data_IF_440700662590
#
_entry.id   IF_440700662590
#
_cell.length_a   1.000
_cell.length_b   1.000
_cell.length_c   1.000
_cell.angle_alpha   90.00
_cell.angle_beta   90.00
_cell.angle_gamma   90.00
#
_symmetry.space_group_name_H-M   'P 1'
#
loop_
_entity.id
_entity.type
_entity.pdbx_description
1 polymer ?
#
# COMPACT_ATOMS: atom_id res chain seq x y z
N UNK A 1 15.60 -8.26 58.07
CA UNK A 1 14.21 -7.81 58.17
C UNK A 1 14.53 -6.11 58.22
N UNK A 2 13.20 -5.92 58.08
CA UNK A 2 12.24 -4.28 58.20
C UNK A 2 12.96 -4.08 59.30
N UNK A 3 13.52 -4.16 60.43
CA UNK A 3 14.11 -3.29 61.75
C UNK A 3 15.84 -3.48 61.99
N UNK A 4 15.70 -4.32 60.26
CA UNK A 4 17.80 -4.23 60.77
C UNK A 4 17.78 -2.78 59.89
N UNK A 5 17.13 -2.31 58.72
CA UNK A 5 17.39 -1.01 57.99
C UNK A 5 17.28 0.03 58.73
N UNK A 6 16.47 -0.05 59.87
CA UNK A 6 15.95 0.85 60.32
C UNK A 6 17.03 1.36 61.41
N UNK A 7 17.76 0.03 62.29
CA UNK A 7 18.97 0.42 62.53
C UNK A 7 20.42 1.06 62.51
N UNK A 8 20.01 -0.21 60.93
CA UNK A 8 21.39 1.02 60.28
C UNK A 8 21.59 2.59 59.42
N UNK A 9 20.01 3.57 59.59
CA UNK A 9 19.37 4.62 59.35
C UNK A 9 19.85 5.28 61.22
N UNK A 10 20.03 4.44 62.19
CA UNK A 10 20.28 5.50 63.20
C UNK A 10 21.34 5.12 63.70
N UNK A 11 22.04 4.33 63.03
CA UNK A 11 23.40 4.49 63.32
C UNK A 11 24.04 5.60 62.35
N UNK A 12 24.40 6.54 62.60
CA UNK A 12 25.17 7.65 62.08
C UNK A 12 26.67 7.55 62.37
N UNK A 13 27.23 7.16 60.93
CA UNK A 13 28.49 6.76 60.89
C UNK A 13 29.00 8.06 61.44
N UNK A 14 28.35 9.26 61.29
CA UNK A 14 29.23 10.71 61.76
C UNK A 14 29.55 11.23 62.95
N UNK A 15 29.65 10.34 64.00
CA UNK A 15 29.21 10.58 65.37
C UNK A 15 30.63 10.54 65.61
N UNK A 16 31.20 9.55 65.39
CA UNK A 16 33.00 9.19 65.12
C UNK A 16 33.94 10.22 63.93
N UNK A 17 35.04 11.05 64.34
CA UNK A 17 36.26 11.50 63.31
C UNK A 17 36.90 9.99 63.10
N UNK A 18 36.72 9.49 62.36
CA UNK A 18 37.35 7.94 61.55
C UNK A 18 38.84 8.32 61.42
N UNK A 19 39.03 9.92 60.88
CA UNK A 19 40.25 10.24 60.34
C UNK A 19 41.12 10.34 61.54
N UNK A 20 40.50 11.37 62.76
CA UNK A 20 41.45 11.36 63.57
C UNK A 20 41.88 10.07 64.39
N UNK A 21 40.92 9.28 64.81
CA UNK A 21 41.28 7.90 65.09
C UNK A 21 42.02 7.17 64.31
N UNK A 22 42.09 7.59 62.67
CA UNK A 22 43.15 6.29 61.62
C UNK A 22 44.40 6.73 62.36
N UNK A 23 44.69 8.30 62.36
CA UNK A 23 46.04 9.30 62.25
C UNK A 23 46.41 8.71 63.96
N UNK A 24 45.97 8.14 64.70
CA UNK A 24 46.46 8.50 66.22
C UNK A 24 47.20 6.50 66.17
N UNK A 25 46.96 5.82 65.09
CA UNK A 25 47.25 4.43 64.95
C UNK A 25 49.06 4.43 64.78
N UNK A 26 49.90 3.47 65.29
CA UNK A 26 50.89 3.23 64.27
C UNK A 26 50.92 2.65 63.21
N UNK A 27 51.77 2.70 62.53
CA UNK A 27 52.14 2.64 60.59
C UNK A 27 51.80 1.14 60.35
N UNK A 28 51.86 0.09 61.36
CA UNK A 28 51.47 -1.24 61.48
C UNK A 28 50.34 -1.53 61.27
N UNK A 29 49.36 -0.80 62.02
CA UNK A 29 48.05 -1.03 62.27
C UNK A 29 47.13 -0.46 61.40
N UNK A 30 47.88 0.99 60.67
CA UNK A 30 47.51 1.65 59.33
C UNK A 30 47.48 0.47 58.43
N UNK A 31 48.38 0.09 58.44
CA UNK A 31 48.40 -1.26 56.63
C UNK A 31 47.56 -2.11 56.81
N UNK A 32 47.52 -2.91 57.96
CA UNK A 32 46.22 -3.68 58.22
C UNK A 32 45.24 -3.57 57.93
N UNK A 33 44.88 -2.44 58.78
CA UNK A 33 43.20 -1.48 58.65
C UNK A 33 43.38 -1.23 57.26
N UNK A 34 43.81 -0.62 56.26
CA UNK A 34 43.55 -0.37 54.99
C UNK A 34 43.83 -1.58 54.20
N UNK A 35 44.46 -2.93 53.74
CA UNK A 35 44.51 -3.89 53.65
C UNK A 35 43.21 -4.75 53.63
N UNK A 36 42.77 -4.71 55.00
CA UNK A 36 41.54 -5.14 54.95
C UNK A 36 40.22 -4.56 54.74
N UNK A 37 40.27 -3.26 54.72
CA UNK A 37 39.67 -2.32 54.30
C UNK A 37 39.25 -2.78 52.42
N UNK A 38 40.60 -2.59 51.63
CA UNK A 38 40.61 -2.92 50.32
C UNK A 38 39.84 -4.54 50.16
N UNK A 39 40.61 -5.51 50.91
CA UNK A 39 39.92 -6.99 50.58
C UNK A 39 38.61 -7.02 50.73
N UNK A 40 37.70 -6.41 51.57
CA UNK A 40 36.26 -5.74 52.17
C UNK A 40 35.67 -5.35 50.93
N UNK A 41 36.63 -3.96 50.34
CA UNK A 41 35.59 -3.73 49.37
C UNK A 41 35.60 -4.37 48.33
N UNK A 42 36.49 -4.82 47.58
CA UNK A 42 36.96 -5.98 47.09
C UNK A 42 36.21 -7.25 46.57
N UNK A 43 35.95 -7.56 47.78
CA UNK A 43 34.94 -8.66 47.97
C UNK A 43 33.09 -8.17 48.05
N UNK A 44 33.05 -7.00 48.45
CA UNK A 44 32.01 -6.60 48.31
C UNK A 44 31.42 -6.47 46.68
N UNK A 45 32.34 -6.01 46.02
CA UNK A 45 32.31 -5.23 44.79
C UNK A 45 32.22 -6.55 43.96
N UNK A 46 32.69 -7.50 44.38
CA UNK A 46 32.53 -9.00 43.32
C UNK A 46 30.94 -9.76 44.13
N UNK A 47 30.34 -9.74 44.87
CA UNK A 47 29.03 -9.79 45.67
C UNK A 47 28.24 -9.05 44.71
N UNK A 48 28.53 -7.75 44.73
CA UNK A 48 27.54 -6.87 43.79
C UNK A 48 27.20 -7.20 42.19
N UNK A 49 28.65 -7.34 41.86
CA UNK A 49 28.44 -7.78 40.53
C UNK A 49 28.02 -9.13 40.39
N UNK A 50 28.36 -10.45 40.83
CA UNK A 50 27.62 -11.21 40.76
C UNK A 50 25.84 -11.52 41.02
N UNK A 51 25.67 -10.28 42.40
CA UNK A 51 24.14 -10.08 42.89
C UNK A 51 23.50 -9.17 41.22
N UNK A 52 24.35 -8.40 40.53
CA UNK A 52 23.61 -7.89 39.26
C UNK A 52 23.16 -8.52 38.34
N UNK A 53 24.42 -9.54 38.44
CA UNK A 53 24.41 -10.62 36.99
C UNK A 53 23.17 -11.54 37.18
N UNK A 54 23.47 -11.62 38.65
CA UNK A 54 22.15 -13.06 39.01
C UNK A 54 20.12 -11.93 38.91
N UNK A 55 20.39 -11.38 39.16
CA UNK A 55 19.00 -10.24 39.03
C UNK A 55 19.12 -9.95 37.53
N UNK A 56 19.82 -9.43 36.99
CA UNK A 56 19.73 -9.27 35.02
C UNK A 56 18.63 -10.49 34.30
N UNK A 57 19.96 -12.06 35.00
CA UNK A 57 19.17 -12.91 34.17
C UNK A 57 18.08 -13.35 34.95
N UNK A 58 17.65 -13.04 36.14
CA UNK A 58 16.39 -13.67 36.64
C UNK A 58 15.44 -12.71 36.07
N UNK A 59 15.20 -11.14 35.73
CA UNK A 59 14.78 -10.44 35.33
C UNK A 59 14.45 -10.76 33.84
N UNK A 60 15.52 -11.37 32.83
CA UNK A 60 15.32 -11.57 31.51
C UNK A 60 14.93 -12.87 31.07
N UNK A 61 14.36 -13.81 32.55
CA UNK A 61 13.96 -15.67 32.36
C UNK A 61 12.16 -14.97 32.67
N UNK A 62 12.27 -14.17 33.86
CA UNK A 62 10.83 -14.04 34.47
C UNK A 62 10.00 -13.18 32.52
N UNK A 63 10.57 -12.19 32.41
CA UNK A 63 10.00 -11.79 30.90
C UNK A 63 10.29 -12.69 30.04
N UNK A 64 10.64 -13.53 29.97
CA UNK A 64 10.71 -15.10 28.85
C UNK A 64 9.50 -15.48 29.40
N UNK A 65 9.62 -16.24 30.54
CA UNK A 65 7.97 -16.65 31.01
C UNK A 65 6.87 -15.95 30.78
N UNK A 66 6.72 -14.79 31.40
CA UNK A 66 5.15 -14.03 31.20
C UNK A 66 5.27 -13.80 29.35
N UNK A 67 6.17 -13.22 29.03
CA UNK A 67 6.28 -13.72 27.05
C UNK A 67 5.45 -14.82 26.68
N UNK A 68 5.81 -16.06 26.60
CA UNK A 68 5.62 -17.08 26.87
C UNK A 68 4.07 -17.63 26.95
N UNK A 69 4.03 -17.51 28.26
CA UNK A 69 2.38 -17.09 29.00
C UNK A 69 1.14 -16.69 27.72
N UNK A 70 1.75 -15.40 27.88
CA UNK A 70 1.20 -14.17 26.48
C UNK A 70 0.96 -15.14 24.86
N UNK A 71 1.89 -15.52 24.75
CA UNK A 71 1.70 -15.96 23.73
C UNK A 71 0.88 -17.08 23.29
N UNK A 72 0.38 -17.99 24.26
CA UNK A 72 -0.28 -18.77 23.87
C UNK A 72 -1.53 -18.69 23.94
N UNK A 73 -2.29 -17.60 25.01
CA UNK A 73 -3.20 -17.06 24.56
C UNK A 73 -3.11 -16.05 23.56
N UNK A 74 -2.89 -15.67 22.84
CA UNK A 74 -2.52 -14.36 21.68
C UNK A 74 -2.73 -15.23 20.53
N UNK A 75 -2.15 -16.19 20.57
CA UNK A 75 -2.05 -17.41 19.46
C UNK A 75 -3.84 -18.12 19.25
N UNK A 76 -4.22 -18.64 20.23
CA UNK A 76 -5.38 -19.08 20.50
C UNK A 76 -6.36 -17.95 19.65
N UNK A 77 -6.50 -16.67 20.08
CA UNK A 77 -7.21 -15.76 19.92
C UNK A 77 -7.30 -14.90 18.62
N UNK A 78 -5.82 -14.93 18.15
CA UNK A 78 -5.68 -15.01 16.59
C UNK A 78 -6.08 -15.71 15.97
N UNK A 79 -6.47 -16.97 15.95
CA UNK A 79 -7.40 -18.26 15.18
C UNK A 79 -8.52 -17.91 15.23
N UNK A 80 -9.25 -17.21 16.22
CA UNK A 80 -10.73 -16.60 16.00
C UNK A 80 -10.84 -15.41 15.53
N UNK A 81 -9.69 -14.60 15.54
CA UNK A 81 -10.19 -13.42 14.97
C UNK A 81 -9.72 -13.32 13.33
N UNK A 82 -8.73 -14.43 13.41
CA UNK A 82 -8.56 -14.80 11.83
C UNK A 82 -9.55 -15.55 10.63
N UNK A 83 -10.72 -16.20 11.62
CA UNK A 83 -11.87 -16.69 11.19
C UNK A 83 -12.84 -15.64 11.11
N UNK A 84 -13.17 -14.18 12.13
CA UNK A 84 -14.21 -13.67 11.89
C UNK A 84 -13.22 -12.33 10.66
N UNK A 85 -11.89 -12.10 10.08
CA UNK A 85 -11.61 -12.01 8.84
C UNK A 85 -12.00 -12.58 7.55
N UNK A 86 -11.71 -13.73 7.93
CA UNK A 86 -12.05 -14.81 6.66
C UNK A 86 -13.23 -15.02 6.43
N UNK A 87 -14.06 -15.08 7.14
CA UNK A 87 -15.79 -15.43 6.70
C UNK A 87 -16.31 -14.48 5.89
N UNK A 88 -16.24 -13.19 6.58
CA UNK A 88 -16.92 -11.71 5.62
C UNK A 88 -15.87 -11.72 4.02
N UNK A 89 -14.50 -11.80 4.24
CA UNK A 89 -13.67 -11.80 2.95
C UNK A 89 -14.16 -12.75 2.08
N UNK A 90 -14.75 -13.96 2.61
CA UNK A 90 -14.71 -15.08 1.24
C UNK A 90 -16.16 -14.56 1.16
N UNK A 91 -17.11 -13.95 1.87
CA UNK A 91 -18.38 -13.58 1.76
C UNK A 91 -18.44 -12.59 0.42
N UNK A 92 -17.72 -11.17 0.63
CA UNK A 92 -17.89 -10.08 0.43
C UNK A 92 -17.17 -10.32 -1.55
N UNK A 93 -15.95 -11.08 -1.36
CA UNK A 93 -15.67 -10.98 -2.11
C UNK A 93 -15.75 -12.49 -3.24
N UNK A 94 -17.06 -12.29 -3.54
CA UNK A 94 -17.78 -13.54 -4.77
C UNK A 94 -17.50 -13.14 -6.47
N UNK A 95 -17.10 -12.19 -6.51
CA UNK A 95 -17.09 -11.58 -8.03
C UNK A 95 -15.01 -11.64 -8.28
N UNK A 96 -14.11 -11.56 -7.53
CA UNK A 96 -12.96 -12.46 -7.80
C UNK A 96 -12.93 -13.71 -8.38
N UNK A 97 -12.07 -14.34 -9.58
CA UNK A 97 -11.92 -16.01 -9.14
C UNK A 97 -11.77 -16.71 -7.89
N UNK A 98 -11.19 -17.72 -7.83
CA UNK A 98 -10.88 -18.09 -6.50
C UNK A 98 -9.85 -18.17 -5.69
N UNK A 99 -8.84 -17.32 -6.38
CA UNK A 99 -7.49 -16.98 -5.97
C UNK A 99 -7.69 -15.32 -5.11
N UNK A 100 -8.58 -14.80 -5.36
CA UNK A 100 -8.51 -13.17 -4.71
C UNK A 100 -8.72 -13.24 -2.75
N UNK A 101 -9.52 -13.68 -2.77
CA UNK A 101 -9.74 -14.01 -1.07
C UNK A 101 -8.61 -14.60 -0.13
N UNK A 102 -7.83 -15.31 -1.18
CA UNK A 102 -6.56 -16.48 -0.46
C UNK A 102 -5.62 -15.22 -0.75
N UNK A 103 -4.99 -14.39 -1.75
CA UNK A 103 -4.00 -13.64 -2.00
C UNK A 103 -4.33 -12.42 -0.54
N UNK A 104 -5.47 -11.79 -0.17
CA UNK A 104 -6.08 -10.88 0.67
C UNK A 104 -5.83 -11.52 2.01
N UNK A 105 -5.79 -12.93 2.29
CA UNK A 105 -6.01 -13.28 3.17
C UNK A 105 -4.70 -13.31 3.96
N UNK A 106 -4.01 -14.14 2.63
CA UNK A 106 -2.18 -14.13 2.98
C UNK A 106 -1.77 -12.69 3.32
N UNK A 107 -2.13 -12.14 2.61
CA UNK A 107 -1.23 -10.50 3.07
C UNK A 107 -1.92 -9.58 4.28
N UNK A 108 -3.16 -10.09 4.98
CA UNK A 108 -3.18 -9.83 6.36
C UNK A 108 -2.53 -10.90 7.10
N UNK A 109 -2.12 -11.62 6.94
CA UNK A 109 -1.48 -12.96 8.10
C UNK A 109 -0.17 -12.61 7.67
N UNK A 110 0.33 -12.01 7.00
CA UNK A 110 1.76 -11.50 6.45
C UNK A 110 2.32 -10.23 7.74
N UNK A 111 0.87 -9.10 7.66
CA UNK A 111 0.87 -7.84 8.47
C UNK A 111 0.97 -8.58 9.80
N UNK A 112 0.37 -9.02 9.86
CA UNK A 112 -0.47 -10.18 11.26
C UNK A 112 1.41 -10.53 12.21
N UNK A 113 2.21 -11.34 11.27
CA UNK A 113 3.17 -11.79 11.58
C UNK A 113 4.15 -10.58 12.15
N UNK A 114 4.19 -9.82 10.89
CA UNK A 114 5.49 -8.87 11.18
C UNK A 114 4.97 -7.96 12.22
N UNK A 115 3.81 -7.51 13.23
CA UNK A 115 3.40 -6.57 14.03
C UNK A 115 3.64 -8.07 15.14
N UNK A 116 3.18 -8.86 15.12
CA UNK A 116 3.49 -9.86 16.25
C UNK A 116 4.89 -10.27 16.99
N UNK A 117 5.56 -10.16 15.82
CA UNK A 117 7.01 -10.38 15.62
C UNK A 117 8.02 -9.23 16.55
N UNK A 118 7.43 -8.24 15.75
CA UNK A 118 8.04 -7.18 16.26
C UNK A 118 7.55 -6.77 17.63
N UNK A 119 6.68 -6.58 18.35
CA UNK A 119 5.74 -6.88 19.35
C UNK A 119 6.50 -7.81 20.43
N UNK A 120 6.77 -9.22 20.42
CA UNK A 120 7.52 -10.31 20.90
C UNK A 120 9.02 -9.83 20.97
N UNK A 121 9.78 -9.21 20.04
CA UNK A 121 10.78 -8.39 20.12
C UNK A 121 11.34 -7.17 21.39
N UNK A 122 9.97 -6.79 21.22
CA UNK A 122 10.05 -5.32 22.02
C UNK A 122 9.74 -5.85 23.51
N UNK A 123 9.20 -6.74 23.83
CA UNK A 123 8.59 -7.35 24.61
C UNK A 123 9.74 -7.97 25.27
N UNK A 124 10.66 -8.52 24.69
CA UNK A 124 11.34 -9.20 25.22
C UNK A 124 12.93 -8.76 25.07
N UNK A 125 13.04 -7.96 24.99
CA UNK A 125 14.56 -6.94 25.05
C UNK A 125 13.90 -5.80 25.79
N UNK A 126 13.44 -5.54 26.92
CA UNK A 126 12.90 -4.91 28.05
C UNK A 126 12.11 -3.51 27.85
N UNK A 127 11.55 -3.37 26.42
CA UNK A 127 11.64 -2.11 25.51
C UNK A 127 10.30 -1.08 26.20
N UNK A 128 8.82 -2.47 25.57
CA UNK A 128 8.15 -2.44 26.54
C UNK A 128 7.56 -3.30 26.93
N UNK A 129 6.46 -3.14 28.08
CA UNK A 129 5.22 -3.87 28.96
C UNK A 129 5.43 -5.20 28.24
N UNK A 130 5.38 -6.50 29.02
CA UNK A 130 4.97 -7.54 28.20
C UNK A 130 4.19 -7.49 27.81
N UNK A 131 2.82 -7.56 28.34
CA UNK A 131 1.45 -7.54 28.12
C UNK A 131 1.40 -6.45 26.92
N UNK A 132 1.68 -5.70 26.93
CA UNK A 132 1.45 -4.41 25.78
C UNK A 132 2.20 -5.01 24.74
N UNK A 133 3.32 -5.44 24.00
CA UNK A 133 4.07 -5.90 23.24
C UNK A 133 3.72 -6.87 22.85
N UNK A 134 2.55 -8.22 23.57
CA UNK A 134 2.29 -9.30 23.18
C UNK A 134 0.47 -9.08 22.44
N UNK A 135 0.07 -8.10 23.12
CA UNK A 135 -1.49 -8.20 22.93
C UNK A 135 -1.91 -7.04 21.41
N UNK A 136 -0.44 -6.30 21.37
CA UNK A 136 -0.27 -5.13 19.96
C UNK A 136 -0.97 -5.97 18.73
N UNK A 137 -0.62 -6.91 18.51
CA UNK A 137 -1.64 -7.42 17.12
C UNK A 137 -2.37 -7.48 17.15
N UNK A 138 -3.34 -8.31 18.19
CA UNK A 138 -4.58 -8.54 18.46
C UNK A 138 -5.04 -6.72 18.64
N UNK A 139 -4.76 -6.38 19.24
CA UNK A 139 -5.60 -4.89 19.02
C UNK A 139 -5.71 -4.19 18.19
N UNK A 140 -4.59 -4.21 16.92
CA UNK A 140 -4.89 -3.78 15.80
C UNK A 140 -5.84 -4.65 15.26
N UNK A 141 -5.76 -5.98 14.66
CA UNK A 141 -6.84 -6.77 14.21
C UNK A 141 -8.09 -7.02 14.82
N UNK A 142 -8.23 -7.40 16.15
CA UNK A 142 -9.63 -7.45 16.43
C UNK A 142 -10.52 -6.35 16.13
N UNK A 143 -10.31 -5.08 15.84
CA UNK A 143 -11.48 -3.92 15.90
C UNK A 143 -11.66 -4.25 14.20
N UNK A 144 -10.51 -4.47 13.73
CA UNK A 144 -10.36 -4.50 12.16
C UNK A 144 -11.40 -5.29 11.71
N UNK A 145 -11.17 -6.63 12.28
CA UNK A 145 -11.77 -8.16 12.47
C UNK A 145 -13.67 -7.64 12.34
N UNK A 146 -13.60 -7.26 13.59
CA UNK A 146 -15.01 -6.65 13.81
C UNK A 146 -15.63 -5.64 12.93
N UNK A 147 -14.64 -4.54 12.40
CA UNK A 147 -15.68 -3.85 11.24
C UNK A 147 -15.83 -4.57 10.55
N UNK A 148 -15.02 -5.30 9.71
CA UNK A 148 -15.29 -6.09 8.54
C UNK A 148 -16.54 -6.97 8.82
N UNK A 149 -16.54 -7.77 9.37
CA UNK A 149 -17.77 -8.29 9.59
C UNK A 149 -19.17 -7.80 10.19
N UNK A 150 -19.15 -6.67 10.79
CA UNK A 150 -20.31 -5.81 11.07
C UNK A 150 -20.42 -4.80 9.62
N UNK A 151 -19.77 -4.79 8.49
CA UNK A 151 -20.39 -4.41 7.68
C UNK A 151 -20.11 -5.58 6.37
N UNK A 152 -19.74 -6.38 6.46
CA UNK A 152 -20.58 -7.98 5.50
C UNK A 152 -21.82 -8.04 6.11
N UNK A 153 -22.13 -7.57 7.31
CA UNK A 153 -23.48 -7.74 7.78
C UNK A 153 -24.60 -7.33 7.48
N UNK A 154 -24.34 -5.84 6.99
CA UNK A 154 -24.93 -4.60 7.36
C UNK A 154 -24.87 -4.04 5.49
N UNK A 155 -24.50 -4.83 4.65
CA UNK A 155 -24.69 -4.84 2.65
C UNK A 155 -24.02 -3.39 2.20
N UNK A 156 -22.81 -3.01 3.21
CA UNK A 156 -22.57 -1.49 3.27
C UNK A 156 -21.49 -1.64 1.33
N UNK A 157 -22.44 -0.48 0.76
CA UNK A 157 -21.63 -0.51 -0.35
C UNK A 157 -19.90 0.77 -0.17
N UNK A 158 -19.57 0.60 0.87
CA UNK A 158 -18.50 1.24 1.37
C UNK A 158 -17.01 0.41 0.93
N UNK A 159 -17.48 -0.69 0.80
CA UNK A 159 -16.15 -2.09 0.65
C UNK A 159 -17.03 -2.45 -0.61
N UNK A 160 -16.89 -1.84 -1.99
CA UNK A 160 -17.13 -1.88 -3.11
C UNK A 160 -15.96 -2.44 -3.81
N UNK A 161 -15.88 -3.79 -3.62
CA UNK A 161 -14.79 -4.38 -4.07
C UNK A 161 -14.61 -4.18 -5.82
N UNK A 162 -15.37 -4.15 -6.11
CA UNK A 162 -15.25 -3.81 -7.65
C UNK A 162 -15.38 -2.36 -7.58
N UNK A 163 -15.06 -1.30 -7.28
CA UNK A 163 -14.77 -0.06 -6.82
C UNK A 163 -13.48 0.09 -6.57
N UNK A 164 -13.06 -0.37 -5.72
CA UNK A 164 -11.56 -0.42 -5.57
C UNK A 164 -10.49 -1.16 -6.42
N UNK A 165 -11.29 -2.13 -7.43
CA UNK A 165 -10.53 -3.18 -8.41
C UNK A 165 -10.77 -2.13 -9.18
N UNK A 166 -11.63 -1.26 -9.61
CA UNK A 166 -11.84 -0.23 -11.00
C UNK A 166 -10.79 0.61 -10.59
N UNK A 167 -10.82 1.13 -9.45
CA UNK A 167 -9.82 2.27 -8.53
C UNK A 167 -8.52 1.75 -8.83
N UNK A 168 -8.12 0.63 -8.57
CA UNK A 168 -6.84 -0.02 -8.68
C UNK A 168 -6.38 0.10 -10.27
N UNK A 169 -7.26 -0.99 -11.30
CA UNK A 169 -7.13 -1.26 -12.58
C UNK A 169 -6.82 0.41 -13.16
N UNK A 170 -7.40 1.79 -12.56
CA UNK A 170 -7.63 2.58 -13.47
C UNK A 170 -6.02 3.23 -12.78
N UNK A 171 -5.73 3.39 -11.77
CA UNK A 171 -4.57 3.66 -10.60
C UNK A 171 -2.98 2.69 -11.81
N UNK A 172 -3.12 1.38 -11.59
CA UNK A 172 -2.20 0.49 -12.49
C UNK A 172 -2.61 0.59 -13.82
N UNK A 173 -3.35 0.95 -14.71
CA UNK A 173 -3.96 0.83 -16.17
C UNK A 173 -3.95 -0.44 -16.46
N UNK A 174 -5.24 -1.15 -16.28
CA UNK A 174 -5.70 -2.35 -17.53
C UNK A 174 -6.44 -2.05 -18.05
N UNK A 175 -6.52 -2.30 -18.84
CA UNK A 175 -7.08 -2.16 -20.34
C UNK A 175 -8.55 -2.39 -20.04
N UNK A 176 -9.54 -1.38 -20.66
CA UNK A 176 -10.64 -1.82 -20.55
C UNK A 176 -11.29 -1.91 -22.33
N UNK A 177 -11.94 -3.26 -22.19
CA UNK A 177 -12.10 -3.96 -23.90
C UNK A 177 -13.33 -3.28 -23.50
N UNK A 178 -13.64 -2.97 -25.46
CA UNK A 178 -15.16 -2.70 -25.46
C UNK A 178 -16.10 -3.66 -25.98
N UNK A 179 -17.26 -3.84 -25.66
CA UNK A 179 -17.94 -5.11 -25.75
C UNK A 179 -19.35 -4.30 -26.31
N UNK A 180 -19.00 -4.32 -27.95
CA UNK A 180 -20.73 -4.30 -28.66
C UNK A 180 -20.94 -5.08 -28.88
N UNK A 181 -22.47 -5.21 -28.40
CA UNK A 181 -23.58 -6.41 -28.58
C UNK A 181 -24.45 -6.28 -29.88
N UNK A 182 -24.46 -6.93 -30.81
CA UNK A 182 -25.42 -6.84 -31.92
C UNK A 182 -26.88 -6.10 -31.20
N UNK A 183 -27.68 -5.22 -31.70
CA UNK A 183 -28.79 -4.30 -30.69
C UNK A 183 -29.52 -5.39 -31.84
N UNK A 184 -30.96 -5.91 -31.17
CA UNK A 184 -31.85 -6.35 -31.16
C UNK A 184 -32.77 -5.87 -32.65
N UNK A 185 -32.84 -4.54 -31.76
CA UNK A 185 -33.71 -3.26 -32.54
C UNK A 185 -32.80 -2.42 -32.71
N UNK A 186 -32.94 -1.89 -34.09
CA UNK A 186 -32.49 -0.80 -34.42
C UNK A 186 -33.38 0.38 -34.74
N UNK A 187 -33.03 1.69 -34.37
CA UNK A 187 -34.44 2.52 -34.79
C UNK A 187 -33.72 3.23 -35.65
N UNK A 188 -32.34 3.58 -35.96
CA UNK A 188 -32.01 4.41 -37.47
C UNK A 188 -31.09 3.91 -37.97
N UNK A 189 -31.03 3.16 -38.71
CA UNK A 189 -29.71 2.75 -40.21
C UNK A 189 -28.93 3.89 -40.32
N UNK A 190 -27.25 3.28 -39.77
CA UNK A 190 -26.32 4.48 -40.34
C UNK A 190 -26.36 4.72 -41.60
N UNK A 191 -25.98 6.03 -41.64
CA UNK A 191 -25.40 7.25 -42.85
C UNK A 191 -24.12 6.12 -43.54
N UNK A 192 -24.76 5.44 -44.56
CA UNK A 192 -23.12 4.67 -44.99
C UNK A 192 -22.24 5.85 -46.22
N UNK A 193 -23.12 6.53 -46.80
CA UNK A 193 -22.80 8.24 -47.29
C UNK A 193 -21.18 8.79 -47.06
N UNK A 194 -22.03 9.59 -45.51
CA UNK A 194 -20.85 10.05 -45.08
C UNK A 194 -19.64 9.65 -43.77
N UNK A 195 -20.53 7.98 -43.45
CA UNK A 195 -19.69 7.46 -42.69
C UNK A 195 -18.13 7.48 -43.04
N UNK A 196 -17.59 7.01 -44.25
CA UNK A 196 -16.50 6.79 -44.80
C UNK A 196 -15.70 7.86 -44.45
N UNK A 197 -16.17 9.12 -45.24
CA UNK A 197 -15.53 10.50 -44.78
C UNK A 197 -15.30 10.99 -43.39
N UNK A 198 -16.62 10.47 -42.07
CA UNK A 198 -16.09 10.29 -40.85
C UNK A 198 -14.76 9.73 -40.54
N UNK A 199 -14.70 8.44 -40.68
CA UNK A 199 -13.70 7.46 -40.86
C UNK A 199 -12.33 7.98 -40.62
N UNK A 200 -12.37 8.77 -42.05
CA UNK A 200 -11.12 9.15 -42.90
C UNK A 200 -10.73 10.66 -41.78
N UNK A 201 -11.35 11.68 -41.65
CA UNK A 201 -11.02 12.68 -40.87
C UNK A 201 -10.68 12.26 -39.08
N UNK A 202 -10.97 11.20 -38.97
CA UNK A 202 -10.81 10.76 -37.64
C UNK A 202 -9.18 9.83 -37.76
N UNK A 203 -8.89 9.10 -38.78
CA UNK A 203 -7.41 8.98 -38.97
C UNK A 203 -6.95 9.71 -39.23
N UNK A 204 -7.14 10.93 -39.88
CA UNK A 204 -5.90 11.92 -39.95
C UNK A 204 -5.69 13.05 -38.74
N UNK A 205 -6.94 13.37 -38.18
CA UNK A 205 -6.57 13.74 -36.82
C UNK A 205 -6.04 12.89 -35.59
N UNK A 206 -5.89 12.14 -35.72
CA UNK A 206 -5.16 11.14 -35.59
C UNK A 206 -3.67 10.69 -35.63
N UNK A 207 -3.33 10.69 -37.01
CA UNK A 207 -1.85 11.65 -37.48
C UNK A 207 -1.52 12.57 -37.46
N UNK A 208 -2.15 13.72 -37.63
CA UNK A 208 -1.97 14.93 -37.06
C UNK A 208 -1.10 15.06 -35.34
N UNK A 209 -2.19 14.47 -34.80
CA UNK A 209 -1.95 14.53 -33.89
C UNK A 209 -0.86 13.42 -33.15
N UNK A 210 -0.32 12.31 -33.31
CA UNK A 210 0.73 11.78 -33.58
C UNK A 210 1.83 12.56 -33.87
N UNK A 211 2.07 12.91 -34.71
CA UNK A 211 3.02 13.93 -35.78
C UNK A 211 4.07 14.94 -34.86
N UNK A 212 2.82 15.77 -34.28
CA UNK A 212 2.90 17.12 -33.67
C UNK A 212 3.38 16.77 -31.97
N UNK A 213 2.85 15.71 -31.36
CA UNK A 213 3.40 15.33 -30.47
C UNK A 213 4.23 14.00 -30.41
N UNK A 214 5.03 14.01 -30.36
CA UNK A 214 6.15 13.26 -30.08
C UNK A 214 5.87 12.26 -28.97
N UNK A 215 4.92 11.48 -29.05
CA UNK A 215 4.40 10.43 -28.05
C UNK A 215 5.11 9.31 -27.27
N UNK A 216 6.32 8.73 -28.36
CA UNK A 216 7.02 7.65 -28.18
C UNK A 216 7.95 8.05 -27.05
N UNK A 217 8.80 9.41 -27.03
CA UNK A 217 9.43 9.67 -26.01
C UNK A 217 9.58 10.37 -24.57
N UNK A 218 10.19 9.75 -23.91
CA UNK A 218 9.61 9.92 -22.20
C UNK A 218 9.94 11.67 -21.87
N UNK A 219 8.82 12.39 -21.47
CA UNK A 219 8.77 13.53 -21.37
C UNK A 219 9.65 14.10 -20.18
N UNK A 220 10.33 15.51 -20.11
CA UNK A 220 11.15 16.04 -19.54
C UNK A 220 10.23 15.90 -17.71
N UNK A 221 10.84 15.87 -16.73
CA UNK A 221 10.32 15.39 -15.27
C UNK A 221 9.76 17.11 -14.66
N UNK A 222 10.75 17.42 -15.04
CA UNK A 222 10.50 18.90 -14.08
C UNK A 222 9.29 20.01 -15.15
N UNK A 223 9.14 20.12 -16.15
CA UNK A 223 8.33 20.26 -17.65
C UNK A 223 7.32 19.30 -17.10
N UNK A 224 6.96 18.03 -16.85
CA UNK A 224 5.94 17.58 -16.72
C UNK A 224 5.24 17.85 -15.14
N UNK A 225 6.07 18.72 -14.46
CA UNK A 225 4.82 18.95 -12.99
C UNK A 225 4.80 20.44 -13.22
N UNK A 226 5.51 21.12 -13.62
CA UNK A 226 5.54 22.99 -13.70
C UNK A 226 4.94 23.43 -14.86
N UNK A 227 4.69 23.08 -16.23
CA UNK A 227 3.82 23.29 -17.36
C UNK A 227 2.21 23.09 -17.22
N UNK A 228 1.58 23.92 -16.85
CA UNK A 228 0.31 23.98 -17.23
C UNK A 228 -0.90 23.97 -18.38
N UNK A 229 -0.29 22.33 -19.21
CA UNK A 229 -1.09 22.68 -20.27
C UNK A 229 -1.47 21.21 -20.21
N UNK A 230 -3.40 22.08 -20.58
CA UNK A 230 -4.19 20.75 -20.85
C UNK A 230 -4.24 20.32 -21.84
N UNK A 231 -4.42 18.68 -22.43
CA UNK A 231 -4.72 18.58 -24.27
C UNK A 231 -6.06 18.13 -24.09
N UNK A 232 -6.61 19.14 -24.71
CA UNK A 232 -8.39 19.26 -25.56
C UNK A 232 -7.89 18.23 -26.54
N UNK A 233 -7.26 17.95 -27.29
CA UNK A 233 -7.14 17.32 -28.81
C UNK A 233 -7.55 15.90 -28.17
N UNK A 234 -6.98 15.27 -27.09
CA UNK A 234 -7.47 13.83 -27.07
C UNK A 234 -8.44 13.68 -26.39
N UNK A 235 -9.23 14.98 -26.20
CA UNK A 235 -10.72 15.12 -25.91
C UNK A 235 -11.74 15.01 -26.95
N UNK A 236 -11.26 15.76 -28.12
CA UNK A 236 -11.90 16.08 -29.09
C UNK A 236 -12.11 14.69 -30.28
N UNK A 237 -10.36 14.11 -30.45
CA UNK A 237 -10.58 12.43 -30.64
C UNK A 237 -11.09 11.82 -30.18
N UNK A 238 -11.47 11.39 -29.46
CA UNK A 238 -12.37 10.72 -28.21
C UNK A 238 -13.66 10.84 -28.33
N UNK A 239 -13.99 12.13 -28.32
CA UNK A 239 -15.67 12.33 -28.59
C UNK A 239 -16.16 12.20 -29.64
N UNK A 240 -15.11 12.17 -31.14
CA UNK A 240 -15.67 12.04 -32.30
C UNK A 240 -15.41 10.67 -32.59
N UNK A 241 -14.58 9.91 -31.99
CA UNK A 241 -14.44 8.53 -32.15
C UNK A 241 -15.89 7.71 -31.47
N UNK A 242 -16.24 8.28 -30.42
CA UNK A 242 -17.55 7.54 -30.00
C UNK A 242 -18.59 7.80 -30.73
N UNK A 243 -19.10 9.15 -31.81
CA UNK A 243 -19.89 9.77 -31.75
C UNK A 243 -20.11 8.73 -33.31
N UNK A 244 -19.11 8.34 -34.00
CA UNK A 244 -18.92 7.31 -35.48
C UNK A 244 -19.23 6.06 -35.18
N UNK A 245 -18.28 5.43 -33.46
CA UNK A 245 -19.18 4.44 -33.30
C UNK A 245 -20.16 3.91 -32.76
N UNK A 246 -20.84 5.09 -32.16
CA UNK A 246 -22.72 5.10 -31.56
C UNK A 246 -23.41 4.96 -32.72
N UNK A 247 -23.08 5.63 -34.03
CA UNK A 247 -23.73 5.72 -35.57
C UNK A 247 -23.05 4.29 -35.94
N UNK A 248 -22.45 3.36 -36.04
CA UNK A 248 -21.95 2.57 -36.32
C UNK A 248 -22.53 1.42 -36.11
N UNK A 249 -22.59 1.60 -34.56
CA UNK A 249 -23.37 0.79 -33.77
C UNK A 249 -24.74 -0.50 -34.05
N UNK A 250 -25.03 0.87 -35.07
CA UNK A 250 -26.43 0.16 -35.18
C UNK A 250 -26.60 -0.17 -36.76
N UNK A 251 -25.53 -0.52 -37.26
CA UNK A 251 -25.44 -1.64 -38.18
C UNK A 251 -25.87 -2.89 -38.06
N UNK A 252 -26.24 -3.76 -39.10
CA UNK A 252 -26.65 -4.36 -39.28
C UNK A 252 -25.59 -5.72 -39.60
N UNK A 253 -24.15 -4.97 -39.88
CA UNK A 253 -23.53 -6.20 -40.81
C UNK A 253 -22.50 -7.16 -39.72
N UNK A 254 -22.16 -8.16 -39.26
CA UNK A 254 -21.78 -8.78 -38.23
C UNK A 254 -20.25 -8.85 -38.43
N UNK A 255 -19.54 -8.06 -39.70
CA UNK A 255 -18.65 -7.81 -40.00
C UNK A 255 -17.88 -6.57 -39.54
N UNK A 256 -18.80 -5.63 -39.56
CA UNK A 256 -18.60 -4.31 -39.29
C UNK A 256 -18.48 -4.21 -37.94
N UNK A 257 -19.52 -4.89 -36.61
CA UNK A 257 -19.57 -4.95 -35.73
C UNK A 257 -18.44 -5.50 -34.85
N UNK A 258 -17.78 -7.14 -35.65
CA UNK A 258 -16.79 -7.39 -35.22
C UNK A 258 -15.29 -6.38 -35.27
N UNK A 259 -15.27 -5.24 -36.40
CA UNK A 259 -14.02 -4.58 -36.61
C UNK A 259 -14.66 -3.24 -35.83
N UNK A 260 -15.49 -2.78 -35.52
CA UNK A 260 -16.15 -1.85 -34.17
C UNK A 260 -15.57 -2.44 -32.51
N UNK A 261 -15.66 -4.01 -32.38
CA UNK A 261 -14.83 -3.52 -31.23
C UNK A 261 -13.44 -3.93 -30.94
N UNK A 262 -12.53 -3.71 -32.16
CA UNK A 262 -11.42 -3.59 -32.00
C UNK A 262 -10.93 -1.92 -31.81
N UNK A 263 -12.28 -1.07 -32.15
CA UNK A 263 -11.73 0.09 -31.14
C UNK A 263 -11.02 0.55 -29.91
N UNK A 264 -10.15 1.05 -29.13
CA UNK A 264 -9.76 0.74 -27.51
C UNK A 264 -10.59 2.03 -27.47
N UNK A 265 -10.67 1.80 -25.87
CA UNK A 265 -11.71 3.07 -24.78
C UNK A 265 -10.11 3.80 -24.49
N UNK A 266 -10.10 5.26 -25.16
CA UNK A 266 -8.99 6.31 -24.74
C UNK A 266 -9.64 6.67 -23.47
N UNK A 267 -8.80 6.45 -22.56
CA UNK A 267 -8.97 7.41 -20.96
C UNK A 267 -7.84 8.69 -21.55
N UNK A 268 -9.16 9.47 -21.38
CA UNK A 268 -8.47 10.99 -22.21
C UNK A 268 -7.83 11.95 -20.91
N UNK A 269 -7.95 11.61 -19.57
CA UNK A 269 -7.34 12.10 -18.69
C UNK A 269 -6.16 11.53 -18.34
N UNK A 270 -5.97 10.24 -18.25
CA UNK A 270 -5.30 9.34 -18.09
C UNK A 270 -3.44 9.30 -18.74
N UNK A 271 -3.72 9.75 -19.43
CA UNK A 271 -1.98 10.40 -20.11
C UNK A 271 -1.21 11.80 -19.62
N UNK A 272 -2.09 12.52 -18.76
CA UNK A 272 -2.06 13.65 -18.39
C UNK A 272 -2.03 13.52 -16.48
N UNK A 273 -1.83 14.45 -16.03
CA UNK A 273 -1.31 14.62 -14.43
C UNK A 273 -2.59 13.78 -13.76
N UNK A 274 -2.27 13.57 -12.80
CA UNK A 274 -3.39 12.95 -11.68
C UNK A 274 -4.40 13.66 -11.04
N UNK A 275 -3.78 14.86 -10.46
CA UNK A 275 -4.75 15.61 -9.69
C UNK A 275 -4.78 17.18 -10.47
N UNK A 276 -6.19 17.75 -10.41
CA UNK A 276 -6.74 18.75 -10.75
C UNK A 276 -6.23 19.78 -10.43
N UNK A 277 -5.70 19.84 -8.90
CA UNK A 277 -5.19 21.01 -8.25
C UNK A 277 -3.89 21.39 -8.76
N UNK A 278 -3.45 22.35 -9.15
CA UNK A 278 -1.55 22.81 -9.45
C UNK A 278 -0.96 22.06 -8.16
N UNK A 279 -1.42 22.77 -6.89
CA UNK A 279 -0.30 22.56 -5.97
C UNK A 279 -0.43 20.97 -5.46
N UNK A 280 -1.13 20.07 -5.69
CA UNK A 280 -1.12 18.39 -5.54
C UNK A 280 -0.02 17.75 -6.35
N UNK A 281 0.32 18.51 -7.51
CA UNK A 281 0.92 17.81 -8.27
C UNK A 281 2.22 18.59 -8.67
N UNK A 282 2.85 19.50 -8.07
CA UNK A 282 3.64 20.34 -7.82
C UNK A 282 4.40 19.67 -6.04
N UNK A 283 3.58 19.36 -5.03
CA UNK A 283 3.42 18.33 -4.15
C UNK A 283 4.14 16.97 -4.23
N UNK A 284 3.50 15.94 -5.20
CA UNK A 284 3.50 14.74 -5.68
C UNK A 284 5.09 14.94 -6.53
N UNK A 285 5.27 16.07 -7.22
CA UNK A 285 6.85 16.12 -8.47
C UNK A 285 7.72 16.27 -7.61
N UNK A 286 7.95 16.64 -6.16
CA UNK A 286 8.94 16.97 -4.70
C UNK A 286 9.07 16.07 -4.30
N UNK A 287 7.65 14.87 -3.70
CA UNK A 287 8.06 14.12 -3.32
C UNK A 287 8.33 12.88 -3.99
N UNK A 288 10.14 13.03 -4.42
CA UNK A 288 10.57 12.24 -5.61
C UNK A 288 10.33 10.35 -5.75
N UNK A 289 9.95 9.49 -4.18
CA UNK A 289 9.33 8.37 -4.82
C UNK A 289 7.77 8.44 -5.00
N UNK A 290 7.34 9.00 -5.04
CA UNK A 290 5.74 9.17 -5.15
C UNK A 290 5.97 9.54 -6.50
N UNK A 291 6.42 11.15 -7.12
CA UNK A 291 6.47 11.20 -8.53
C UNK A 291 7.07 10.83 -9.47
N UNK A 292 7.89 9.65 -9.13
CA UNK A 292 8.57 8.41 -10.19
C UNK A 292 7.67 8.22 -10.40
N UNK A 293 6.73 7.26 -9.71
CA UNK A 293 5.88 6.35 -9.53
C UNK A 293 4.81 6.98 -10.99
N UNK A 294 4.56 8.20 -10.46
CA UNK A 294 3.51 8.54 -11.32
C UNK A 294 3.95 9.07 -12.68
N UNK A 295 5.27 9.35 -12.81
CA UNK A 295 6.26 9.40 -13.96
C UNK A 295 5.75 8.46 -14.82
N UNK A 296 6.86 7.14 -14.54
CA UNK A 296 6.54 6.00 -15.05
C UNK A 296 5.06 5.12 -15.68
N UNK A 297 4.01 5.45 -14.71
CA UNK A 297 2.51 5.75 -15.02
C UNK A 297 2.47 6.38 -16.37
N UNK A 298 2.75 7.88 -15.89
CA UNK A 298 2.06 8.64 -17.30
C UNK A 298 2.97 8.49 -18.62
N UNK A 299 4.17 7.77 -18.74
CA UNK A 299 5.27 7.38 -19.73
C UNK A 299 4.49 6.56 -20.40
N UNK A 300 4.30 5.16 -19.63
CA UNK A 300 3.94 4.12 -20.16
C UNK A 300 2.44 4.27 -20.50
N UNK A 301 1.37 5.12 -20.24
CA UNK A 301 0.09 5.96 -20.74
C UNK A 301 0.40 6.25 -21.76
N UNK A 302 1.63 7.30 -22.58
CA UNK A 302 1.60 7.54 -23.35
C UNK A 302 2.09 7.02 -24.63
N UNK A 303 3.08 6.22 -24.56
CA UNK A 303 3.46 4.53 -25.02
C UNK A 303 2.37 4.03 -25.43
N UNK A 304 0.80 4.12 -24.25
CA UNK A 304 0.18 3.32 -24.89
C UNK A 304 -0.92 3.90 -25.87
N UNK A 305 -1.10 5.50 -25.24
CA UNK A 305 -2.54 6.39 -26.20
C UNK A 305 -1.50 5.95 -27.84
N UNK A 306 -0.17 6.21 -28.10
CA UNK A 306 0.39 5.95 -29.56
C UNK A 306 0.06 4.69 -30.18
N UNK A 307 -0.36 3.55 -29.29
CA UNK A 307 -0.82 2.88 -29.96
C UNK A 307 -1.68 2.37 -30.02
N UNK A 308 -2.93 3.19 -29.57
CA UNK A 308 -4.29 2.89 -29.36
C UNK A 308 -4.64 4.16 -30.61
N UNK A 309 -3.92 5.06 -30.83
CA UNK A 309 -4.32 5.84 -31.97
C UNK A 309 -3.77 5.07 -33.45
N UNK A 310 -2.71 4.35 -33.27
CA UNK A 310 -2.62 3.72 -33.98
C UNK A 310 -3.20 2.77 -34.65
N UNK A 311 -4.01 1.74 -33.90
CA UNK A 311 -5.09 0.94 -33.77
C UNK A 311 -6.17 1.84 -34.33
N UNK A 312 -6.78 2.69 -34.10
CA UNK A 312 -8.00 3.50 -34.13
C UNK A 312 -7.47 3.64 -36.06
N UNK A 313 -6.75 4.27 -36.06
CA UNK A 313 -5.96 4.52 -37.78
C UNK A 313 -6.36 3.32 -38.62
N UNK A 314 -5.87 1.88 -38.38
CA UNK A 314 -5.93 0.59 -39.14
C UNK A 314 -7.15 0.16 -38.94
N UNK A 315 -8.44 0.26 -37.71
CA UNK A 315 -9.34 -0.06 -37.82
C UNK A 315 -10.21 1.12 -38.55
N UNK A 316 -10.19 2.37 -38.47
CA UNK A 316 -11.17 3.41 -39.75
C UNK A 316 -10.48 2.81 -41.18
N UNK A 317 -9.20 2.24 -41.47
CA UNK A 317 -9.31 1.94 -42.95
C UNK A 317 -9.89 0.94 -43.71
N UNK A 318 -9.23 -0.30 -42.12
CA UNK A 318 -10.34 -1.41 -42.63
C UNK A 318 -11.66 -1.42 -42.38
N UNK A 319 -12.60 -0.47 -41.98
CA UNK A 319 -13.97 -0.05 -41.86
C UNK A 319 -14.36 -0.21 -43.23
N UNK A 320 -13.52 1.39 -44.03
CA UNK A 320 -13.81 2.00 -45.09
C UNK A 320 -13.56 0.54 -46.40
N UNK A 321 -12.49 -0.03 -46.64
CA UNK A 321 -12.70 -0.95 -47.54
C UNK A 321 -13.62 -1.90 -47.63
N UNK A 322 -13.79 -2.02 -45.94
CA UNK A 322 -15.45 -3.48 -46.42
C UNK A 322 -17.04 -2.64 -46.31
N UNK A 323 -16.88 -1.30 -46.62
CA UNK A 323 -18.17 -0.68 -46.82
C UNK A 323 -18.01 -0.03 -48.37
N UNK A 324 -17.50 -0.06 -48.96
CA UNK A 324 -16.81 -0.26 -50.01
C UNK A 324 -17.24 -1.64 -51.04
N UNK A 325 -16.60 -2.44 -50.50
CA UNK A 325 -17.11 -3.69 -50.67
C UNK A 325 -17.78 -4.51 -51.14
N UNK A 326 -18.99 -3.87 -49.59
CA UNK A 326 -20.17 -4.10 -49.79
C UNK A 326 -21.35 -3.63 -50.56
N UNK A 327 -20.46 -1.92 -51.05
CA UNK A 327 -21.81 -1.43 -51.63
C UNK A 327 -21.55 -1.80 -53.16
N UNK A 328 -20.14 -2.31 -53.45
CA UNK A 328 -19.74 -2.79 -54.61
C UNK A 328 -20.48 -4.40 -54.96
N UNK A 329 -21.47 -4.48 -54.19
CA UNK A 329 -21.87 -6.13 -54.25
C UNK A 329 -23.87 -5.60 -54.67
#
# INVERSE_FOLDING_TARGET
TRADTVKIEEARPTAYDLDSLFNSLTLAEKEKIVSSAASRAQSTGSDWNFKSFNVSQTDTNLRRHMTAWHEKLTLSLACLIFFFIGAPLGGIIRKGGLGMPVIVSVLIFIIYYIINNTGFKMARDGKWIVWMGMWTSTAVLAPLGAFLTYKSNNDSVVLNADAYIQFFKKLIGIRSVRHLFRKEVIIHDPDYEHLPGGLQSLADECRRYMGQKNLKHAPNYFKLWMTDTQDEAVERISNHMEQLVEELSNTRSMTLLTLLNNFPIIPVRAHTRPFRNYWLNVACGVVVPVGLFFYFRIWAFRLRLYKDLERIIKTCDDLVLVMERDKNK
#
